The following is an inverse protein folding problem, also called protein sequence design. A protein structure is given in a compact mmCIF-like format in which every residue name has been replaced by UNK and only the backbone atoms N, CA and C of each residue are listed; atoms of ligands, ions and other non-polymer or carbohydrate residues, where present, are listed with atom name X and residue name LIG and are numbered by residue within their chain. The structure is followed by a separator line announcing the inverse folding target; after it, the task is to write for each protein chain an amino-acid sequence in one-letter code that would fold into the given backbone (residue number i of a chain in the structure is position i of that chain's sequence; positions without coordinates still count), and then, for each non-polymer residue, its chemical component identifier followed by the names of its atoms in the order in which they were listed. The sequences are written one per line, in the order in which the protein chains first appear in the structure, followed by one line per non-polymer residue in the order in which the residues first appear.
data_IF_522526496561
#
_entry.id   IF_522526496561
#
_cell.length_a   1.000
_cell.length_b   1.000
_cell.length_c   1.000
_cell.angle_alpha   90.00
_cell.angle_beta   90.00
_cell.angle_gamma   90.00
#
_symmetry.space_group_name_H-M   'P 1'
#
loop_
_entity.id
_entity.type
_entity.pdbx_description
1 polymer ?
#
# COMPACT_ATOMS: atom_id res chain seq x y z
N UNK A 1 7.58 -19.55 -9.12
CA UNK A 1 6.28 -18.84 -7.37
C UNK A 1 6.98 -18.88 -6.40
N UNK A 2 7.42 -18.37 -6.00
CA UNK A 2 8.23 -17.34 -4.57
C UNK A 2 7.67 -18.07 -3.58
N UNK A 3 8.14 -19.03 -2.79
CA UNK A 3 7.77 -19.53 -1.34
C UNK A 3 7.49 -18.75 -0.65
N UNK A 4 5.94 -18.32 0.43
CA UNK A 4 5.65 -17.58 1.40
C UNK A 4 6.47 -18.01 2.41
N UNK A 5 7.89 -18.02 3.08
CA UNK A 5 8.30 -18.67 4.15
C UNK A 5 7.77 -18.41 5.26
N UNK A 6 6.80 -17.64 5.60
CA UNK A 6 5.88 -17.28 6.89
C UNK A 6 4.41 -16.96 6.40
N UNK A 7 4.04 -17.29 7.62
CA UNK A 7 2.54 -17.58 7.49
C UNK A 7 2.14 -15.91 7.46
N UNK A 8 0.75 -15.91 6.16
CA UNK A 8 0.25 -14.68 6.11
C UNK A 8 -0.91 -14.08 7.41
N UNK A 9 -1.07 -13.26 7.39
CA UNK A 9 -1.77 -12.08 8.83
C UNK A 9 -3.03 -12.49 8.02
N UNK A 10 -4.11 -13.14 8.77
CA UNK A 10 -5.63 -13.37 8.61
C UNK A 10 -6.67 -12.49 9.13
N UNK A 11 -7.07 -11.77 8.30
CA UNK A 11 -8.76 -10.69 8.72
C UNK A 11 -9.87 -11.90 8.27
N UNK A 12 -10.90 -12.02 9.28
CA UNK A 12 -12.08 -12.60 9.64
C UNK A 12 -11.49 -14.37 8.29
N UNK A 13 -10.12 -14.92 9.02
CA UNK A 13 -10.16 -16.23 8.40
C UNK A 13 -9.58 -16.16 6.89
N UNK A 14 -9.29 -14.76 6.35
CA UNK A 14 -8.84 -14.74 5.05
C UNK A 14 -7.77 -14.23 4.74
N UNK A 15 -7.02 -14.47 3.44
CA UNK A 15 -5.57 -13.84 3.36
C UNK A 15 -6.28 -12.80 2.57
N UNK A 16 -5.21 -11.70 2.72
CA UNK A 16 -4.90 -10.44 2.01
C UNK A 16 -4.18 -9.95 1.41
N UNK A 17 -3.70 -8.64 0.69
CA UNK A 17 -2.93 -7.89 0.65
C UNK A 17 -3.28 -7.05 0.46
N UNK A 18 -3.14 -5.64 0.22
CA UNK A 18 -3.13 -4.33 0.69
C UNK A 18 -2.12 -3.60 -0.59
N UNK A 19 -2.93 -2.77 -1.37
CA UNK A 19 -2.24 -2.02 -2.68
C UNK A 19 -1.86 -0.78 -1.40
N UNK A 20 -0.69 -0.15 -2.17
CA UNK A 20 0.21 1.09 -0.74
C UNK A 20 0.60 2.03 -2.17
N UNK A 21 0.10 3.36 -2.45
CA UNK A 21 0.40 3.79 -3.84
C UNK A 21 1.90 4.85 -3.31
N UNK A 22 2.29 4.68 -3.99
CA UNK A 22 3.61 5.99 -3.98
C UNK A 22 3.73 6.94 -5.54
N UNK A 23 3.92 8.30 -5.10
CA UNK A 23 3.77 9.26 -6.04
C UNK A 23 5.47 9.27 -5.85
N UNK A 24 5.81 9.59 -7.10
CA UNK A 24 8.01 9.68 -7.13
C UNK A 24 7.39 11.40 -8.09
N UNK A 25 7.69 12.55 -7.34
CA UNK A 25 7.97 13.56 -8.28
C UNK A 25 9.31 14.27 -8.35
N UNK A 26 9.63 14.35 -9.31
CA UNK A 26 11.17 15.07 -9.85
C UNK A 26 10.89 16.19 -10.30
N UNK A 27 11.53 17.18 -9.28
CA UNK A 27 11.44 18.91 -9.94
C UNK A 27 12.51 19.65 -9.42
N UNK A 28 13.26 19.97 -9.95
CA UNK A 28 13.88 21.43 -9.55
C UNK A 28 15.85 20.83 -9.12
N UNK A 29 16.00 19.86 -9.33
CA UNK A 29 17.20 19.15 -8.93
C UNK A 29 16.55 18.12 -7.71
N UNK A 30 15.62 17.98 -7.43
CA UNK A 30 15.30 17.09 -6.13
C UNK A 30 14.19 16.09 -7.12
N UNK A 31 14.42 14.85 -5.80
CA UNK A 31 13.05 13.89 -6.10
C UNK A 31 12.22 13.87 -4.63
N UNK A 32 11.03 14.09 -4.55
CA UNK A 32 10.18 14.24 -3.59
C UNK A 32 8.88 12.83 -3.55
N UNK A 33 9.43 11.63 -2.91
CA UNK A 33 8.55 10.69 -2.34
C UNK A 33 7.37 10.73 -1.40
N UNK A 34 6.32 10.42 -2.19
CA UNK A 34 4.83 10.58 -1.22
C UNK A 34 4.61 8.71 -1.41
N UNK A 35 4.01 8.84 -0.06
CA UNK A 35 3.23 7.50 -0.37
C UNK A 35 1.32 8.07 0.42
N UNK A 36 0.81 7.26 -0.27
CA UNK A 36 -0.57 7.35 0.03
C UNK A 36 -1.49 6.28 1.31
N UNK A 37 -1.43 7.54 2.34
CA UNK A 37 -1.95 6.73 3.63
C UNK A 37 -3.24 6.06 3.60
N UNK A 38 -4.10 5.59 2.51
CA UNK A 38 -5.28 4.46 2.09
C UNK A 38 -4.97 4.21 0.74
N UNK A 39 -5.57 2.98 0.40
CA UNK A 39 -5.86 2.36 -0.42
C UNK A 39 -6.82 1.38 -0.82
N UNK A 40 -6.70 0.34 -1.57
CA UNK A 40 -7.92 -0.79 -1.58
C UNK A 40 -6.69 -2.04 -1.10
N UNK A 41 -7.37 -2.74 0.18
CA UNK A 41 -7.11 -4.17 0.54
C UNK A 41 -7.47 -5.03 -0.57
N UNK A 42 -7.61 -6.03 -1.03
CA UNK A 42 -7.89 -7.39 -1.69
C UNK A 42 -7.78 -8.95 -0.77
N UNK A 43 -8.74 -9.28 -0.70
CA UNK A 43 -9.04 -10.70 -0.34
C UNK A 43 -9.10 -11.62 -1.16
N UNK A 44 -8.74 -12.53 -0.12
CA UNK A 44 -8.96 -14.40 -1.56
C UNK A 44 -10.65 -14.36 -0.90
N UNK A 45 -11.28 -15.32 -2.37
CA UNK A 45 -12.11 -15.15 -2.27
C UNK A 45 -12.88 -16.48 -1.37
N UNK A 46 -11.97 -17.33 -1.14
CA UNK A 46 -12.20 -18.64 -0.02
C UNK A 46 -11.30 -17.80 1.55
N UNK A 47 -12.10 -18.25 2.80
CA UNK A 47 -11.17 -18.42 3.80
C UNK A 47 -10.00 -19.20 3.74
N UNK A 48 -8.67 -18.83 4.50
CA UNK A 48 -7.29 -19.82 4.50
C UNK A 48 -7.08 -20.67 5.10
N UNK A 49 -7.73 -21.84 4.51
CA UNK A 49 -7.26 -23.19 5.63
C UNK A 49 -5.42 -23.30 5.70
N UNK A 50 -4.83 -23.74 6.25
CA UNK A 50 -3.38 -24.07 6.50
C UNK A 50 -2.93 -25.47 5.45
N UNK A 51 -2.37 -25.67 4.53
CA UNK A 51 -2.34 -26.72 3.42
C UNK A 51 -3.55 -26.54 2.42
N UNK A 52 -4.53 -25.90 2.52
CA UNK A 52 -5.42 -25.77 1.01
C UNK A 52 -4.75 -25.59 -0.12
N UNK A 53 -4.62 -26.40 -0.82
CA UNK A 53 -4.16 -26.17 -2.29
C UNK A 53 -5.49 -25.32 -3.53
N UNK A 54 -6.22 -24.81 -2.67
CA UNK A 54 -7.24 -24.44 -4.09
C UNK A 54 -7.11 -22.46 -4.20
N UNK A 55 -6.71 -22.27 -5.26
CA UNK A 55 -6.17 -20.86 -5.47
C UNK A 55 -7.00 -20.03 -5.09
N UNK A 56 -8.11 -19.86 -5.07
CA UNK A 56 -9.10 -19.13 -3.95
C UNK A 56 -9.18 -18.61 -2.65
N UNK A 57 -8.49 -19.67 -2.23
CA UNK A 57 -7.67 -19.21 -0.75
C UNK A 57 -6.29 -19.08 -0.34
N UNK A 58 -5.60 -18.98 -1.79
CA UNK A 58 -4.22 -18.49 -1.83
C UNK A 58 -3.92 -17.36 -2.42
N UNK A 59 -4.74 -16.76 -3.22
CA UNK A 59 -4.32 -16.08 -3.94
C UNK A 59 -5.33 -14.92 -3.74
N UNK A 60 -5.38 -13.51 -3.53
CA UNK A 60 -5.98 -12.37 -3.61
C UNK A 60 -5.74 -11.51 -5.03
N UNK A 61 -6.76 -11.25 -5.70
CA UNK A 61 -6.42 -10.37 -6.83
C UNK A 61 -8.00 -9.99 -7.78
N UNK A 62 -8.33 -8.82 -8.12
CA UNK A 62 -8.97 -8.62 -8.61
C UNK A 62 -9.70 -9.29 -9.76
N UNK A 63 -9.16 -9.94 -10.16
CA UNK A 63 -9.63 -10.67 -11.54
C UNK A 63 -10.84 -12.47 -11.13
N UNK A 64 -11.22 -12.35 -10.29
CA UNK A 64 -11.97 -13.24 -10.00
C UNK A 64 -12.39 -13.24 -8.74
N UNK A 65 -13.83 -13.25 -7.78
CA UNK A 65 -14.63 -13.47 -6.63
C UNK A 65 -13.93 -12.96 -5.42
N UNK A 66 -12.62 -11.92 -5.47
CA UNK A 66 -12.16 -11.45 -4.41
C UNK A 66 -13.19 -10.25 -4.49
N UNK A 67 -13.34 -9.61 -3.45
CA UNK A 67 -13.78 -8.33 -2.71
C UNK A 67 -12.46 -7.58 -2.38
N UNK A 68 -12.64 -5.99 -2.66
CA UNK A 68 -12.13 -5.15 -1.97
C UNK A 68 -12.42 -3.69 -1.31
N UNK A 69 -11.60 -3.78 0.02
CA UNK A 69 -12.48 -3.06 1.03
C UNK A 69 -11.01 -1.31 1.42
N UNK A 70 -11.47 -0.10 1.68
CA UNK A 70 -9.99 0.40 2.07
C UNK A 70 -9.93 0.25 2.97
N UNK A 71 -8.18 0.42 2.82
CA UNK A 71 -6.98 0.57 4.80
C UNK A 71 -6.77 1.78 4.71
N UNK A 72 -6.64 1.99 5.98
CA UNK A 72 -6.03 1.21 6.64
C UNK A 72 -7.59 0.99 7.93
N UNK A 73 -8.67 1.88 7.38
CA UNK A 73 -10.40 1.85 8.51
C UNK A 73 -10.49 0.40 8.46
N UNK A 74 -10.39 -0.17 7.35
CA UNK A 74 -11.17 -1.64 7.29
C UNK A 74 -10.11 -2.21 8.25
N UNK A 75 -9.18 -2.40 8.43
CA UNK A 75 -7.95 -2.90 9.00
C UNK A 75 -7.73 -2.45 10.61
N UNK A 76 -8.20 -1.85 10.91
CA UNK A 76 -8.36 -1.02 12.16
C UNK A 76 -9.93 -1.75 12.82
N UNK A 77 -11.01 -1.21 12.13
CA UNK A 77 -12.28 -2.13 12.37
C UNK A 77 -12.23 -3.59 12.90
N UNK A 78 -11.54 -4.25 12.08
CA UNK A 78 -11.19 -5.96 12.45
C UNK A 78 -10.79 -6.21 13.62
N UNK A 79 -9.94 -5.21 13.60
CA UNK A 79 -8.96 -5.62 14.51
C UNK A 79 -9.21 -5.05 16.27
N UNK A 80 -10.22 -4.52 15.99
CA UNK A 80 -11.03 -3.22 16.95
C UNK A 80 -12.38 -4.63 17.78
N UNK A 81 -12.90 -5.06 16.69
CA UNK A 81 -13.56 -6.98 16.67
C UNK A 81 -12.78 -7.84 17.53
N UNK A 82 -11.31 -7.60 17.14
CA UNK A 82 -10.55 -8.67 17.82
C UNK A 82 -10.03 -8.45 19.58
N UNK A 83 -10.82 -7.13 19.78
CA UNK A 83 -9.77 -6.33 21.34
C UNK A 83 -8.81 -5.59 21.18
N UNK A 84 -8.29 -5.35 19.86
CA UNK A 84 -6.95 -4.56 19.84
C UNK A 84 -7.48 -3.05 19.92
N UNK A 85 -6.58 -1.98 20.39
CA UNK A 85 -6.59 -0.96 20.66
C UNK A 85 -6.50 -0.06 18.73
N UNK A 86 -7.33 0.59 18.44
CA UNK A 86 -7.28 1.11 16.80
C UNK A 86 -6.09 1.98 16.77
N UNK A 87 -5.44 3.06 17.73
CA UNK A 87 -4.58 4.14 17.58
C UNK A 87 -3.22 2.96 17.26
N UNK A 88 -3.11 2.13 17.81
CA UNK A 88 -1.52 1.64 17.57
C UNK A 88 -1.50 0.52 16.43
N UNK A 89 -2.82 0.11 15.38
CA UNK A 89 -2.93 -0.39 14.65
C UNK A 89 -2.43 0.09 13.44
N UNK A 90 -2.67 1.26 13.34
CA UNK A 90 -2.53 2.16 12.37
C UNK A 90 -1.18 2.82 12.04
N UNK A 91 -0.76 3.42 13.15
CA UNK A 91 0.06 3.82 13.30
C UNK A 91 1.69 2.59 13.23
N UNK A 92 1.52 1.37 13.54
CA UNK A 92 2.18 0.65 13.48
C UNK A 92 1.98 0.05 11.51
N UNK A 93 0.81 0.22 11.38
CA UNK A 93 1.03 0.06 9.30
C UNK A 93 1.67 0.92 8.96
N UNK A 94 1.01 1.96 8.94
CA UNK A 94 1.88 3.09 8.61
C UNK A 94 3.01 3.38 8.61
N UNK A 95 3.74 3.53 9.78
CA UNK A 95 5.05 3.13 10.32
C UNK A 95 5.97 2.18 9.08
N UNK A 96 5.74 0.78 8.78
CA UNK A 96 6.40 -0.27 8.07
C UNK A 96 6.33 0.26 6.69
N UNK A 97 4.70 1.15 6.21
CA UNK A 97 4.54 0.83 5.21
C UNK A 97 5.67 2.33 4.57
N UNK A 98 5.98 3.23 5.34
CA UNK A 98 6.85 4.16 5.28
C UNK A 98 8.01 3.39 4.91
N UNK A 99 8.50 2.89 5.68
CA UNK A 99 10.07 2.43 5.85
C UNK A 99 9.92 1.87 4.67
N UNK A 100 9.53 0.85 3.47
CA UNK A 100 9.01 -0.27 2.93
C UNK A 100 9.16 0.85 1.76
N UNK A 101 8.58 2.05 1.83
CA UNK A 101 8.61 2.62 0.45
C UNK A 101 9.75 3.61 0.12
N UNK A 102 10.03 4.22 1.13
CA UNK A 102 11.27 4.96 1.64
C UNK A 102 12.34 3.94 1.01
N UNK A 103 12.98 3.40 1.61
CA UNK A 103 13.48 2.05 1.70
C UNK A 103 13.73 1.89 0.14
N UNK A 104 12.93 1.16 -0.23
CA UNK A 104 12.73 0.68 -2.12
C UNK A 104 12.98 2.03 -2.76
N UNK A 105 12.19 3.18 -2.66
CA UNK A 105 12.37 3.63 -3.85
C UNK A 105 13.65 4.72 -4.27
N UNK A 106 14.08 4.60 -2.36
CA UNK A 106 15.68 5.81 -2.05
C UNK A 106 16.61 4.57 -3.14
N UNK A 107 16.30 3.36 -2.56
CA UNK A 107 17.62 2.64 -3.72
C UNK A 107 17.00 2.67 -4.92
N UNK A 108 16.13 2.35 -5.71
CA UNK A 108 16.11 2.39 -6.93
C UNK A 108 16.10 3.42 -7.65
N UNK A 109 15.88 4.63 -6.81
CA UNK A 109 15.87 5.85 -7.74
C UNK A 109 17.07 6.53 -7.77
N UNK A 110 18.49 6.36 -6.64
CA UNK A 110 19.48 6.67 -6.72
C UNK A 110 20.20 6.71 -8.32
N UNK A 111 19.64 5.68 -9.15
CA UNK A 111 20.72 5.68 -10.82
C UNK A 111 19.44 6.82 -11.35
N UNK A 112 18.73 7.55 -11.13
CA UNK A 112 17.30 8.28 -11.95
C UNK A 112 18.31 9.55 -12.08
N UNK A 113 18.63 10.32 -12.90
CA UNK A 113 18.74 11.08 -13.53
C UNK A 113 17.74 12.71 -12.79
N UNK A 114 17.96 13.39 -12.20
CA UNK A 114 17.42 14.69 -10.96
C UNK A 114 17.71 15.70 -12.24
N UNK A 115 16.88 15.98 -12.37
CA UNK A 115 16.94 18.30 -13.25
C UNK A 115 15.85 17.43 -14.50
N UNK A 116 14.82 16.62 -14.45
CA UNK A 116 13.63 16.00 -15.46
C UNK A 116 12.47 16.43 -14.71
N UNK A 117 11.71 17.37 -14.54
CA UNK A 117 10.62 16.98 -14.19
C UNK A 117 9.58 16.27 -14.83
N UNK A 118 8.93 15.28 -13.73
CA UNK A 118 8.40 14.21 -14.42
C UNK A 118 7.96 13.55 -12.90
N UNK A 119 6.77 13.05 -13.08
CA UNK A 119 6.13 12.15 -11.97
C UNK A 119 5.90 10.65 -12.31
N UNK A 120 5.69 9.63 -11.38
CA UNK A 120 5.33 8.47 -11.59
C UNK A 120 4.41 8.20 -10.41
N UNK A 121 3.40 7.53 -10.65
CA UNK A 121 2.60 6.75 -9.82
C UNK A 121 3.11 5.01 -9.95
N UNK A 122 3.64 4.34 -8.50
CA UNK A 122 3.43 3.44 -8.61
C UNK A 122 2.72 2.76 -7.67
N UNK A 123 2.55 1.44 -7.28
CA UNK A 123 1.40 0.81 -6.22
C UNK A 123 2.84 -0.61 -6.21
N UNK A 124 2.50 -1.07 -4.40
CA UNK A 124 3.52 -1.80 -3.99
C UNK A 124 2.08 -2.83 -3.32
N UNK A 125 1.93 -3.78 -3.97
CA UNK A 125 1.26 -5.06 -3.20
C UNK A 125 1.71 -5.75 -2.23
N UNK A 126 1.76 -5.40 -1.11
CA UNK A 126 2.43 -5.54 0.21
C UNK A 126 1.36 -6.71 0.66
N UNK A 127 1.83 -7.87 1.29
CA UNK A 127 1.43 -8.75 2.36
C UNK A 127 1.67 -8.54 3.36
N UNK A 128 0.55 -8.74 4.93
CA UNK A 128 0.81 -8.43 5.75
C UNK A 128 1.36 -9.78 6.48
N UNK A 129 1.88 -10.06 7.12
CA UNK A 129 2.37 -11.83 7.46
C UNK A 129 2.12 -11.45 8.48
N UNK A 130 2.01 -12.59 9.83
CA UNK A 130 1.70 -12.80 11.25
C UNK A 130 3.28 -13.12 11.76
N UNK A 131 3.27 -12.29 12.68
CA UNK A 131 4.51 -12.28 13.36
C UNK A 131 4.65 -12.69 14.74
N UNK A 132 5.97 -13.06 15.68
CA UNK A 132 5.75 -13.71 16.83
C UNK A 132 5.58 -13.19 17.91
N UNK A 133 6.72 -11.83 17.82
CA UNK A 133 7.05 -10.64 18.53
C UNK A 133 6.09 -8.97 18.10
N UNK A 134 5.34 -9.27 17.14
CA UNK A 134 4.71 -7.72 16.44
C UNK A 134 3.14 -8.47 16.33
N UNK A 135 2.45 -7.48 15.76
CA UNK A 135 0.91 -7.77 15.00
C UNK A 135 0.87 -8.19 13.77
N UNK A 136 2.03 -7.97 13.27
CA UNK A 136 2.35 -8.40 11.88
C UNK A 136 3.39 -7.71 11.18
N UNK A 137 3.86 -8.44 10.29
CA UNK A 137 5.02 -7.31 9.77
C UNK A 137 4.79 -7.26 7.72
N UNK A 138 4.64 -6.32 7.37
CA UNK A 138 4.58 -5.84 6.00
C UNK A 138 5.53 -6.32 5.31
N UNK A 139 5.10 -6.81 4.04
CA UNK A 139 6.51 -7.76 2.98
C UNK A 139 5.81 -7.33 1.68
N UNK A 140 6.61 -6.87 0.99
CA UNK A 140 6.13 -6.56 -0.79
C UNK A 140 6.23 -7.56 -1.57
N UNK A 141 4.86 -8.15 -2.00
CA UNK A 141 5.07 -9.08 -2.92
C UNK A 141 5.23 -8.75 -4.33
N UNK A 142 4.67 -7.42 -4.66
CA UNK A 142 4.69 -7.17 -6.49
C UNK A 142 5.35 -5.43 -6.22
N UNK A 143 6.01 -4.93 -7.03
CA UNK A 143 5.94 -3.47 -7.65
C UNK A 143 5.45 -3.27 -8.69
N UNK A 144 4.09 -2.58 -8.80
CA UNK A 144 3.69 -2.04 -10.17
C UNK A 144 3.73 -0.49 -10.62
N UNK A 145 4.70 -0.14 -11.17
CA UNK A 145 5.23 1.17 -11.80
C UNK A 145 4.13 1.42 -12.79
N UNK A 146 3.46 1.03 -13.15
CA UNK A 146 1.98 1.41 -14.06
C UNK A 146 0.83 0.59 -13.74
N UNK A 147 0.13 0.92 -12.23
CA UNK A 147 -1.18 0.47 -11.29
C UNK A 147 -2.36 0.68 -12.39
N UNK A 148 -3.48 -0.09 -12.76
CA UNK A 148 -4.18 -0.17 -12.68
C UNK A 148 -4.91 1.25 -12.12
N UNK A 149 -5.56 1.89 -12.80
CA UNK A 149 -6.88 3.03 -12.11
C UNK A 149 -8.27 2.01 -11.77
N UNK A 150 -8.21 0.56 -12.23
CA UNK A 150 -9.37 0.57 -12.28
C UNK A 150 -9.67 -0.71 -10.78
N UNK A 151 -10.33 -0.26 -9.70
CA UNK A 151 -10.52 -0.83 -8.39
C UNK A 151 -11.80 -0.72 -7.99
N UNK A 152 -12.73 -1.21 -7.33
CA UNK A 152 -13.76 -0.89 -6.98
C UNK A 152 -14.70 0.35 -6.54
N UNK A 153 -13.43 0.58 -5.50
CA UNK A 153 -13.88 1.83 -4.91
C UNK A 153 -13.75 3.36 -5.69
N UNK A 154 -14.53 4.31 -6.15
CA UNK A 154 -14.60 4.99 -7.21
C UNK A 154 -13.87 6.57 -6.23
N UNK A 155 -14.60 6.61 -5.17
CA UNK A 155 -14.24 7.64 -3.84
C UNK A 155 -12.65 7.62 -3.48
N UNK A 156 -12.28 6.20 -3.63
CA UNK A 156 -10.85 6.30 -3.40
C UNK A 156 -10.02 6.72 -4.49
N UNK A 157 -10.39 6.77 -5.76
CA UNK A 157 -9.94 7.33 -7.14
C UNK A 157 -9.71 8.10 -7.40
N UNK A 158 -10.85 9.13 -6.84
CA UNK A 158 -10.72 10.64 -6.97
C UNK A 158 -9.70 11.20 -6.03
N UNK A 159 -10.03 10.42 -4.61
CA UNK A 159 -9.26 11.34 -3.67
C UNK A 159 -7.67 10.57 -3.73
N UNK A 160 -7.19 9.71 -4.73
CA UNK A 160 -5.76 9.39 -4.72
C UNK A 160 -5.57 10.22 -6.31
N UNK A 161 -6.37 10.43 -7.22
CA UNK A 161 -6.08 11.95 -8.23
C UNK A 161 -5.87 13.17 -7.73
N UNK A 162 -6.83 13.63 -6.79
CA UNK A 162 -7.02 14.88 -6.02
C UNK A 162 -5.45 15.00 -5.31
N UNK A 163 -4.74 14.00 -4.19
CA UNK A 163 -4.01 14.00 -3.27
C UNK A 163 -2.58 14.28 -4.59
N UNK A 164 -2.80 13.38 -5.43
CA UNK A 164 -1.67 13.23 -6.72
C UNK A 164 -1.29 15.09 -7.11
N UNK A 165 -2.68 15.38 -7.57
CA UNK A 165 -2.48 16.76 -8.00
C UNK A 165 -2.34 17.80 -6.85
N UNK A 166 -2.35 17.72 -5.53
CA UNK A 166 -1.93 18.49 -4.70
C UNK A 166 -0.19 18.28 -4.44
N UNK A 167 -0.26 17.34 -4.64
CA UNK A 167 1.37 17.05 -4.67
C UNK A 167 2.01 17.61 -5.84
N UNK A 168 1.68 17.69 -6.70
CA UNK A 168 2.62 18.35 -7.88
C UNK A 168 2.65 19.59 -8.33
N UNK A 169 1.02 19.94 -7.56
CA UNK A 169 0.92 21.22 -7.81
C UNK A 169 0.39 22.02 -6.43
N UNK A 170 1.24 22.32 -5.62
CA UNK A 170 0.84 22.85 -4.07
C UNK A 170 0.36 24.28 -4.30
N UNK A 171 -1.11 24.40 -3.62
CA UNK A 171 -1.63 25.78 -3.74
C UNK A 171 -2.53 26.57 -5.21
N UNK A 172 -2.66 25.34 -5.50
CA UNK A 172 -3.75 25.25 -6.57
C UNK A 172 -5.17 23.84 -6.36
N UNK A 173 -4.48 23.45 -5.50
CA UNK A 173 -5.70 22.09 -4.83
C UNK A 173 -5.56 22.19 -3.55
N UNK A 174 -6.79 22.52 -2.82
CA UNK A 174 -7.38 21.80 -1.19
C UNK A 174 -5.83 21.03 -0.74
N UNK A 175 -5.20 20.99 0.42
CA UNK A 175 -4.38 19.98 1.00
C UNK A 175 -5.33 18.88 1.37
N UNK A 176 -4.88 17.78 1.19
CA UNK A 176 -5.55 16.45 1.43
C UNK A 176 -4.76 15.69 2.42
N UNK A 177 -5.58 14.91 3.07
CA UNK A 177 -4.68 13.74 3.96
C UNK A 177 -3.86 12.54 3.59
N UNK A 178 -4.39 12.49 1.59
CA UNK A 178 -4.31 11.38 1.34
C UNK A 178 -2.59 11.22 1.32
N UNK A 179 -1.78 12.08 0.69
CA UNK A 179 -0.14 11.75 0.49
C UNK A 179 0.40 12.12 1.73
N UNK A 180 1.49 11.79 2.18
CA UNK A 180 2.25 12.15 3.18
C UNK A 180 3.72 11.59 2.43
N UNK A 181 4.80 13.14 2.56
CA UNK A 181 5.61 12.78 2.43
C UNK A 181 7.13 11.87 2.92
N UNK A 182 7.46 10.65 2.42
CA UNK A 182 8.48 9.89 3.43
C UNK A 182 9.41 10.23 2.78
N UNK A 183 10.41 10.85 1.50
CA UNK A 183 11.71 10.94 1.52
C UNK A 183 11.39 12.50 0.25
N UNK A 184 12.70 13.27 0.60
CA UNK A 184 13.09 13.72 -0.03
C UNK A 184 15.10 13.85 -1.02
N UNK A 185 15.16 13.22 -2.12
CA UNK A 185 16.52 12.98 -2.32
C UNK A 185 17.05 14.18 -3.75
N UNK A 186 17.94 14.79 -2.74
CA UNK A 186 18.60 16.36 -3.24
C UNK A 186 19.87 16.15 -4.33
N UNK A 187 20.32 16.60 -5.23
CA UNK A 187 21.64 16.88 -5.85
C UNK A 187 22.50 16.40 -4.22
#
# INVERSE_FOLDING_TARGET
VQRLEEPAFLLLGRKFHIRVFALLHSCEGSMRIYMARRGPAYFSAAEYAAGARKPEAQLSGGGGTGYSRTWPLYVEQVHVFQGLSTDDVSDLLLGQLRELCRDFLVTVSKPAKLGIAAYRLIAFDVLLCAHPERLFQAKVMEVNISPSSEFHDAQLRKDLARGMLHCLWPGHFLPDDIFEQVAVLSQ
#
